data_IF_025863494232
#
_entry.id   IF_025863494232
#
_cell.length_a   1.000
_cell.length_b   1.000
_cell.length_c   1.000
_cell.angle_alpha   90.00
_cell.angle_beta   90.00
_cell.angle_gamma   90.00
#
_symmetry.space_group_name_H-M   'P 1'
#
loop_
_entity.id
_entity.type
_entity.pdbx_description
1 polymer ?
#
# COMPACT_ATOMS: atom_id res chain seq x y z
N UNK A 1 -9.17 24.80 14.73
CA UNK A 1 -9.37 24.80 13.27
C UNK A 1 -9.53 25.98 12.76
N UNK A 2 -8.71 26.09 11.38
CA UNK A 2 -8.17 27.79 10.75
C UNK A 2 -9.69 27.43 10.17
N UNK A 3 -10.75 28.78 10.33
CA UNK A 3 -11.51 28.83 9.26
C UNK A 3 -10.93 29.51 8.19
N UNK A 4 -11.27 28.75 6.65
CA UNK A 4 -11.03 29.30 5.78
C UNK A 4 -11.99 29.60 4.99
N UNK A 5 -12.33 30.90 4.40
CA UNK A 5 -13.02 31.06 3.91
C UNK A 5 -12.77 31.49 1.99
N UNK A 6 -14.12 31.20 1.02
CA UNK A 6 -13.22 30.90 -0.06
C UNK A 6 -12.61 32.44 -0.56
N UNK A 7 -11.51 32.16 -1.29
CA UNK A 7 -10.81 33.34 -1.56
C UNK A 7 -9.50 33.60 -0.66
N UNK A 8 -9.15 32.61 0.32
CA UNK A 8 -8.05 32.83 1.00
C UNK A 8 -6.74 31.59 0.61
N UNK A 9 -5.91 32.39 0.70
CA UNK A 9 -4.54 31.85 0.07
C UNK A 9 -3.87 30.93 1.18
N UNK A 10 -3.52 29.64 0.09
CA UNK A 10 -2.75 28.45 1.79
C UNK A 10 -1.69 28.27 0.54
N UNK A 11 -0.28 28.63 1.06
CA UNK A 11 0.88 27.74 1.43
C UNK A 11 0.40 26.51 0.59
N UNK A 12 1.07 25.50 -0.12
CA UNK A 12 1.08 24.25 0.01
C UNK A 12 2.48 23.74 -0.67
N UNK A 13 2.41 22.64 -0.14
CA UNK A 13 4.07 21.95 -0.63
C UNK A 13 3.72 21.60 -2.12
N UNK A 14 4.97 21.18 -3.15
CA UNK A 14 4.59 20.12 -4.14
C UNK A 14 4.04 18.91 -3.70
N UNK A 15 3.24 18.33 -4.86
CA UNK A 15 2.80 16.80 -4.68
C UNK A 15 3.94 15.89 -4.40
N UNK A 16 3.83 14.98 -3.76
CA UNK A 16 4.85 13.77 -2.71
C UNK A 16 4.35 12.98 -2.90
N UNK A 17 5.01 11.60 -3.09
CA UNK A 17 4.22 10.00 -2.63
C UNK A 17 4.34 9.00 -4.29
N UNK A 18 4.41 7.98 -4.36
CA UNK A 18 4.58 6.94 -4.90
C UNK A 18 3.21 6.21 -5.21
N UNK A 19 2.14 6.52 -4.27
CA UNK A 19 0.54 6.00 -4.73
C UNK A 19 0.68 6.17 -5.95
N UNK A 20 0.47 5.91 -7.07
CA UNK A 20 0.64 6.22 -8.42
C UNK A 20 0.43 4.63 -9.26
N UNK A 21 -0.62 5.14 -10.22
CA UNK A 21 -0.74 4.36 -11.45
C UNK A 21 -0.41 4.91 -12.64
N UNK A 22 0.51 3.90 -13.72
CA UNK A 22 0.53 4.67 -14.86
C UNK A 22 -0.95 4.23 -15.86
N UNK A 23 -0.94 5.74 -16.48
CA UNK A 23 -2.12 5.16 -17.06
C UNK A 23 -2.14 4.33 -18.44
N UNK A 24 -2.94 3.58 -18.95
CA UNK A 24 -2.94 2.69 -20.01
C UNK A 24 -3.89 3.26 -21.51
N UNK A 25 -4.63 3.75 -21.99
CA UNK A 25 -5.72 4.32 -22.37
C UNK A 25 -6.24 3.17 -23.28
N UNK A 26 -5.10 2.22 -24.25
CA UNK A 26 -5.50 1.53 -24.88
C UNK A 26 -5.58 0.06 -24.25
N UNK A 27 -5.56 -0.06 -23.02
CA UNK A 27 -5.38 -1.58 -22.38
C UNK A 27 -7.24 -1.79 -22.17
N UNK A 28 -7.48 -3.27 -22.15
CA UNK A 28 -8.27 -3.57 -21.13
C UNK A 28 -8.04 -3.75 -19.81
N UNK A 29 -8.37 -3.06 -18.87
CA UNK A 29 -8.23 -3.13 -17.61
C UNK A 29 -9.20 -3.70 -16.52
N UNK A 30 -8.65 -4.02 -15.33
CA UNK A 30 -9.34 -3.93 -14.26
C UNK A 30 -8.92 -3.88 -12.76
N UNK A 31 -9.30 -2.72 -12.69
CA UNK A 31 -9.01 -1.99 -11.08
C UNK A 31 -9.96 -2.48 -9.79
N UNK A 32 -9.02 -2.78 -8.72
CA UNK A 32 -9.81 -2.97 -7.38
C UNK A 32 -9.38 -2.11 -6.59
N UNK A 33 -10.17 -1.16 -5.71
CA UNK A 33 -10.04 -0.60 -4.81
C UNK A 33 -10.28 -0.75 -3.40
N UNK A 34 -9.72 -0.63 -2.72
CA UNK A 34 -10.31 -1.41 -1.16
C UNK A 34 -9.66 0.21 -0.12
N UNK A 35 -10.84 1.21 -0.07
CA UNK A 35 -10.85 2.05 1.10
C UNK A 35 -11.47 2.11 2.52
N UNK A 36 -11.10 2.68 3.71
CA UNK A 36 -11.40 2.34 4.71
C UNK A 36 -11.27 3.88 5.48
N UNK A 37 -12.51 4.75 5.51
CA UNK A 37 -13.02 6.06 6.01
C UNK A 37 -12.36 7.15 4.79
N UNK A 38 -10.95 7.90 5.29
CA UNK A 38 -10.81 9.12 5.04
C UNK A 38 -9.98 8.48 3.86
N UNK A 39 -9.53 6.90 3.80
CA UNK A 39 -8.96 6.50 2.84
C UNK A 39 -8.90 6.46 1.39
N UNK A 40 -10.49 6.94 1.06
CA UNK A 40 -10.94 6.96 -0.05
C UNK A 40 -9.96 8.25 -0.61
N UNK A 41 -9.60 9.23 -0.07
CA UNK A 41 -8.66 10.10 -0.35
C UNK A 41 -8.08 10.09 -1.89
N UNK A 42 -7.24 9.06 -1.94
CA UNK A 42 -6.23 8.94 -3.00
C UNK A 42 -6.89 8.14 -4.06
N UNK A 43 -8.13 7.49 -3.90
CA UNK A 43 -8.41 5.94 -4.72
C UNK A 43 -9.55 7.06 -5.62
N UNK A 44 -10.50 8.16 -4.88
CA UNK A 44 -10.85 8.83 -5.78
C UNK A 44 -10.55 9.61 -6.94
N UNK A 45 -9.13 10.38 -6.74
CA UNK A 45 -8.25 10.96 -7.37
C UNK A 45 -7.74 10.33 -8.23
N UNK A 46 -7.64 8.47 -8.19
CA UNK A 46 -7.20 7.63 -9.34
C UNK A 46 -8.17 7.48 -9.90
N UNK A 47 -9.32 7.18 -9.61
CA UNK A 47 -10.42 6.31 -10.05
C UNK A 47 -10.80 7.64 -11.01
N UNK A 48 -11.00 8.83 -10.95
CA UNK A 48 -11.20 9.75 -11.55
C UNK A 48 -10.17 10.04 -12.67
N UNK A 49 -9.32 10.13 -12.47
CA UNK A 49 -8.03 10.19 -13.75
C UNK A 49 -8.57 9.17 -14.42
N UNK A 50 -8.78 7.45 -13.98
CA UNK A 50 -8.75 6.49 -15.00
C UNK A 50 -9.72 6.46 -15.68
N UNK A 51 -11.24 6.83 -15.26
CA UNK A 51 -12.16 6.80 -15.94
C UNK A 51 -12.12 8.12 -16.73
N UNK A 52 -11.41 9.08 -16.97
CA UNK A 52 -11.18 10.24 -17.49
C UNK A 52 -10.46 9.76 -19.00
N UNK A 53 -9.11 8.90 -18.84
CA UNK A 53 -7.95 8.70 -19.62
C UNK A 53 -8.21 7.56 -20.14
N UNK A 54 -8.69 6.36 -19.52
CA UNK A 54 -8.98 5.05 -19.86
C UNK A 54 -10.07 4.69 -20.35
N UNK A 55 -10.60 4.42 -21.50
CA UNK A 55 -12.20 4.23 -21.64
C UNK A 55 -12.35 2.65 -21.18
N UNK A 56 -11.45 1.72 -21.30
CA UNK A 56 -11.74 -0.31 -21.41
C UNK A 56 -11.50 0.13 -20.03
N UNK A 57 -11.09 0.46 -19.02
CA UNK A 57 -10.93 0.42 -17.65
C UNK A 57 -12.08 0.09 -16.96
N UNK A 58 -12.31 -1.14 -16.30
CA UNK A 58 -13.60 -1.56 -15.32
C UNK A 58 -12.59 -1.22 -14.03
N UNK A 59 -13.22 -0.12 -12.76
CA UNK A 59 -13.00 -0.37 -11.45
C UNK A 59 -14.44 -0.72 -10.51
N UNK A 60 -13.61 -1.13 -9.64
CA UNK A 60 -14.52 -2.05 -8.47
C UNK A 60 -13.72 -1.32 -7.31
N UNK A 61 -15.39 -0.70 -6.49
CA UNK A 61 -14.42 0.12 -5.31
C UNK A 61 -15.06 -0.93 -4.53
N UNK A 62 -14.31 -1.22 -2.78
CA UNK A 62 -14.88 -1.78 -1.70
C UNK A 62 -14.92 -0.52 -0.61
N UNK A 63 -15.66 0.11 -0.15
CA UNK A 63 -15.73 1.37 0.49
C UNK A 63 -16.01 0.98 2.04
N UNK A 64 -15.26 0.63 2.97
CA UNK A 64 -15.87 0.38 4.88
C UNK A 64 -15.72 1.92 5.65
N UNK A 65 -16.88 1.67 5.63
CA UNK A 65 -17.01 2.62 7.14
C UNK A 65 -17.75 2.51 8.31
N UNK A 66 -18.01 3.13 8.73
CA UNK A 66 -18.46 2.83 10.41
C UNK A 66 -20.22 3.14 9.86
N UNK A 67 -21.11 4.06 9.38
CA UNK A 67 -22.01 3.96 9.15
C UNK A 67 -22.68 4.74 7.62
N UNK A 68 -23.53 4.78 6.86
CA UNK A 68 -23.91 5.32 5.81
C UNK A 68 -23.96 6.85 6.06
N UNK A 69 -24.00 7.55 7.16
CA UNK A 69 -24.07 9.15 7.18
C UNK A 69 -22.41 9.44 7.21
N UNK A 70 -21.72 8.44 7.66
CA UNK A 70 -20.14 9.33 7.49
C UNK A 70 -19.27 8.43 6.52
N UNK A 71 -20.12 8.41 5.30
CA UNK A 71 -19.52 7.84 4.20
C UNK A 71 -18.83 8.98 3.32
N UNK A 72 -17.31 9.38 3.36
CA UNK A 72 -16.90 10.45 3.16
C UNK A 72 -17.00 10.65 1.15
N UNK A 73 -17.27 11.95 0.24
CA UNK A 73 -17.45 11.80 -1.08
C UNK A 73 -18.73 11.42 -1.47
N UNK A 74 -19.47 10.85 -0.65
CA UNK A 74 -20.89 10.15 -1.31
C UNK A 74 -21.56 10.34 -2.33
N UNK A 75 -21.77 11.77 -2.61
CA UNK A 75 -22.17 12.47 -3.38
C UNK A 75 -21.67 12.57 -5.12
N UNK A 76 -20.26 12.86 -5.06
CA UNK A 76 -19.53 12.79 -6.15
C UNK A 76 -19.41 11.62 -6.52
N UNK A 77 -19.31 9.86 -5.43
CA UNK A 77 -18.96 9.23 -5.97
C UNK A 77 -20.53 8.14 -6.47
N UNK A 78 -21.62 8.85 -5.82
CA UNK A 78 -22.83 8.69 -6.76
C UNK A 78 -22.94 9.43 -8.09
N UNK A 79 -22.18 10.33 -8.36
CA UNK A 79 -22.41 11.20 -9.60
C UNK A 79 -21.42 9.91 -10.66
N UNK A 80 -20.22 9.69 -9.91
CA UNK A 80 -19.47 8.97 -10.91
C UNK A 80 -19.82 7.65 -11.50
N UNK A 81 -20.57 7.15 -9.90
CA UNK A 81 -21.37 6.00 -11.13
C UNK A 81 -22.39 5.80 -12.04
N UNK A 82 -23.21 7.13 -11.46
CA UNK A 82 -24.15 7.60 -12.88
C UNK A 82 -23.43 7.99 -14.05
N UNK A 83 -22.82 8.46 -14.19
CA UNK A 83 -21.89 9.01 -15.14
C UNK A 83 -21.20 8.00 -15.98
N UNK A 84 -21.19 6.77 -15.37
CA UNK A 84 -20.21 5.53 -15.95
C UNK A 84 -20.40 4.09 -15.21
N UNK A 85 -21.85 3.89 -15.08
CA UNK A 85 -22.37 2.65 -14.77
C UNK A 85 -22.05 1.25 -15.37
N UNK A 86 -21.10 1.23 -16.61
CA UNK A 86 -20.85 0.02 -16.72
C UNK A 86 -19.63 -0.22 -16.84
N UNK A 87 -18.68 0.78 -16.06
CA UNK A 87 -17.17 0.86 -15.80
C UNK A 87 -17.31 0.93 -13.95
N UNK A 88 -17.73 1.82 -13.47
CA UNK A 88 -17.46 2.00 -12.14
C UNK A 88 -18.60 1.03 -11.66
N UNK A 89 -17.99 0.34 -10.21
CA UNK A 89 -19.11 -0.23 -9.20
C UNK A 89 -18.52 0.17 -7.79
N UNK A 90 -19.70 0.50 -7.07
CA UNK A 90 -19.06 0.46 -5.82
C UNK A 90 -19.83 -0.30 -4.73
N UNK A 91 -19.26 -0.93 -3.73
CA UNK A 91 -19.74 -1.35 -2.48
C UNK A 91 -19.38 -1.09 -1.21
N UNK A 92 -20.44 -0.78 -0.80
CA UNK A 92 -20.32 0.06 0.95
C UNK A 92 -20.44 -0.99 2.23
N UNK A 93 -19.54 -1.25 2.90
CA UNK A 93 -19.11 -1.89 4.06
C UNK A 93 -19.55 -0.89 5.19
N UNK A 94 -20.33 -1.67 6.50
CA UNK A 94 -20.40 -0.66 7.61
C UNK A 94 -20.28 -1.62 8.95
N UNK A 95 -18.99 -1.16 9.29
CA UNK A 95 -19.00 -1.86 10.52
C UNK A 95 -19.49 -1.29 11.95
N UNK A 96 -20.11 -0.41 11.65
CA UNK A 96 -21.05 -0.42 13.36
C UNK A 96 -22.83 -0.06 12.76
N UNK A 97 -22.79 0.04 11.92
CA UNK A 97 -24.37 0.00 11.19
C UNK A 97 -24.54 -1.67 10.97
N UNK A 98 -26.06 -2.12 11.30
CA UNK A 98 -26.38 -3.26 10.65
C UNK A 98 -27.53 -2.90 9.97
N UNK A 99 -27.59 -3.30 8.19
CA UNK A 99 -28.33 -3.11 7.53
C UNK A 99 -29.27 -4.61 6.63
N UNK A 100 -28.95 -5.86 7.59
CA UNK A 100 -29.71 -6.84 7.59
C UNK A 100 -28.81 -7.48 6.19
N UNK A 101 -28.03 -7.54 6.11
CA UNK A 101 -26.94 -7.70 5.22
C UNK A 101 -25.55 -8.35 5.65
N UNK A 102 -25.25 -9.49 5.85
CA UNK A 102 -24.02 -9.67 6.77
C UNK A 102 -22.64 -9.55 5.98
N UNK A 103 -23.05 -9.68 4.41
CA UNK A 103 -21.70 -9.48 3.28
C UNK A 103 -21.67 -8.44 3.73
N UNK A 104 -22.17 -6.99 3.61
CA UNK A 104 -22.09 -5.76 3.64
C UNK A 104 -22.00 -5.13 5.62
N UNK A 105 -21.99 -5.87 6.34
CA UNK A 105 -21.67 -5.42 7.33
C UNK A 105 -20.19 -6.04 8.32
N UNK A 106 -19.55 -5.20 8.78
CA UNK A 106 -18.58 -5.53 9.67
C UNK A 106 -16.95 -4.95 8.30
N UNK A 107 -16.19 -5.28 9.21
CA UNK A 107 -14.41 -4.38 8.79
C UNK A 107 -14.73 -5.16 7.65
N UNK A 108 -13.41 -4.38 6.53
CA UNK A 108 -12.76 -5.33 5.52
C UNK A 108 -11.65 -5.86 5.95
N UNK A 109 -11.43 -7.25 5.80
CA UNK A 109 -10.10 -7.81 6.55
C UNK A 109 -10.42 -9.13 5.58
N UNK A 110 -9.06 -9.90 5.79
CA UNK A 110 -9.15 -11.36 4.67
C UNK A 110 -10.40 -12.14 4.58
N UNK A 111 -11.35 -12.49 5.95
CA UNK A 111 -12.50 -13.15 5.30
C UNK A 111 -13.52 -12.25 3.99
N UNK A 112 -12.81 -11.04 4.35
CA UNK A 112 -14.07 -10.27 3.70
C UNK A 112 -13.69 -10.16 2.56
N UNK A 113 -12.62 -10.26 1.69
CA UNK A 113 -11.76 -10.09 0.65
C UNK A 113 -12.04 -11.15 0.14
N UNK A 114 -12.00 -12.77 0.93
CA UNK A 114 -12.84 -13.84 0.07
C UNK A 114 -14.06 -13.85 -0.49
N UNK A 115 -14.81 -13.23 0.70
CA UNK A 115 -16.07 -12.92 0.08
C UNK A 115 -16.79 -12.41 -0.88
N UNK A 116 -15.75 -10.71 -0.90
CA UNK A 116 -16.31 -10.10 -1.96
C UNK A 116 -15.74 -11.09 -3.43
N UNK A 117 -14.50 -11.75 -3.32
CA UNK A 117 -14.12 -12.60 -4.61
C UNK A 117 -15.13 -13.50 -5.15
N UNK A 118 -15.60 -14.35 -3.89
CA UNK A 118 -16.37 -15.60 -4.12
C UNK A 118 -17.91 -15.12 -4.66
N UNK A 119 -18.07 -13.68 -4.17
CA UNK A 119 -19.69 -13.25 -4.66
C UNK A 119 -20.19 -11.87 -5.10
N UNK A 120 -19.39 -11.51 -5.03
CA UNK A 120 -19.66 -10.15 -5.57
C UNK A 120 -18.55 -9.70 -7.40
N UNK A 121 -17.22 -10.71 -7.29
CA UNK A 121 -16.47 -10.39 -8.62
C UNK A 121 -17.07 -11.84 -9.31
N UNK A 122 -18.34 -12.41 -9.47
CA UNK A 122 -18.30 -13.67 -10.90
C UNK A 122 -18.61 -12.51 -11.99
N UNK A 123 -17.71 -13.39 -13.19
CA UNK A 123 -17.71 -12.61 -14.52
C UNK A 123 -18.79 -13.15 -15.04
N UNK A 124 -19.70 -14.00 -14.49
CA UNK A 124 -21.07 -14.56 -15.83
C UNK A 124 -21.59 -15.86 -15.15
N UNK A 125 -23.35 -16.00 -15.31
CA UNK A 125 -23.60 -16.86 -14.78
C UNK A 125 -23.52 -18.20 -15.68
N UNK A 126 -22.38 -18.49 -16.18
CA UNK A 126 -22.61 -19.43 -17.09
C UNK A 126 -21.37 -20.15 -17.03
N UNK A 127 -20.29 -19.85 -16.30
CA UNK A 127 -19.28 -20.30 -15.88
C UNK A 127 -18.48 -19.88 -14.56
N UNK A 128 -18.95 -21.30 -14.22
CA UNK A 128 -18.77 -21.09 -12.48
C UNK A 128 -16.99 -21.50 -12.19
N UNK A 129 -16.56 -21.66 -12.56
CA UNK A 129 -15.03 -21.29 -12.28
C UNK A 129 -14.08 -19.95 -12.48
N UNK A 130 -14.86 -19.22 -13.56
CA UNK A 130 -14.12 -17.47 -13.91
C UNK A 130 -15.10 -16.58 -13.14
N UNK A 131 -14.23 -15.93 -12.39
CA UNK A 131 -14.28 -14.79 -12.00
C UNK A 131 -13.89 -13.45 -12.46
N UNK A 132 -14.42 -12.16 -12.11
CA UNK A 132 -13.40 -11.07 -12.61
C UNK A 132 -12.26 -10.90 -11.67
N UNK A 133 -12.09 -11.48 -10.52
CA UNK A 133 -11.01 -11.59 -9.72
C UNK A 133 -9.66 -12.07 -10.73
N UNK A 134 -9.98 -13.15 -11.52
CA UNK A 134 -9.00 -13.20 -12.27
C UNK A 134 -8.81 -12.63 -13.55
N UNK A 135 -9.11 -11.84 -13.45
CA UNK A 135 -8.80 -10.60 -14.69
C UNK A 135 -8.71 -9.05 -14.16
N UNK A 136 -8.30 -9.43 -13.08
CA UNK A 136 -7.75 -7.48 -11.56
C UNK A 136 -6.12 -7.70 -12.49
N UNK A 137 -6.33 -6.78 -12.92
CA UNK A 137 -4.73 -6.33 -13.01
C UNK A 137 -4.01 -5.48 -11.78
N UNK A 138 -5.04 -4.35 -10.89
CA UNK A 138 -4.38 -3.59 -10.24
C UNK A 138 -5.04 -3.57 -8.89
N UNK A 139 -4.74 -4.09 -7.65
CA UNK A 139 -5.49 -3.34 -6.68
C UNK A 139 -4.78 -2.29 -5.63
N UNK A 140 -6.01 -1.28 -5.49
CA UNK A 140 -5.45 0.35 -4.72
C UNK A 140 -5.98 0.10 -3.05
N UNK A 141 -5.18 -0.12 -2.35
CA UNK A 141 -5.74 -0.28 -1.39
C UNK A 141 -5.23 1.53 -0.03
N UNK A 142 -6.23 1.82 0.78
CA UNK A 142 -5.77 2.73 1.66
C UNK A 142 -6.92 2.61 2.94
N UNK A 143 -6.29 3.18 3.95
CA UNK A 143 -7.00 3.23 5.12
C UNK A 143 -5.99 2.63 6.24
N UNK A 144 -6.30 2.02 7.29
CA UNK A 144 -5.79 1.98 9.05
C UNK A 144 -4.74 0.81 8.55
N UNK A 145 -3.90 0.71 8.69
CA UNK A 145 -2.46 -0.08 8.45
C UNK A 145 -3.03 -1.29 8.85
N UNK A 146 -3.64 -1.94 10.31
CA UNK A 146 -4.54 -2.74 10.27
C UNK A 146 -5.45 -3.75 8.82
N UNK A 147 -5.87 -2.81 8.46
CA UNK A 147 -6.96 -3.10 6.98
C UNK A 147 -5.93 -3.34 5.88
N UNK A 148 -4.91 -2.22 5.89
CA UNK A 148 -4.09 -2.26 4.47
C UNK A 148 -3.50 -4.23 4.51
N UNK A 149 -2.59 -4.07 5.73
CA UNK A 149 -2.15 -5.54 6.05
C UNK A 149 -3.16 -6.28 5.86
N UNK A 150 -4.12 -6.71 6.09
CA UNK A 150 -5.53 -7.73 5.93
C UNK A 150 -5.69 -8.18 4.66
N UNK A 151 -6.04 -6.75 4.16
CA UNK A 151 -6.35 -6.81 2.48
C UNK A 151 -5.61 -7.08 1.52
N UNK A 152 -4.23 -6.67 1.84
CA UNK A 152 -3.13 -6.89 0.84
C UNK A 152 -2.38 -8.12 0.76
N UNK A 153 -3.01 -8.94 2.21
CA UNK A 153 -2.12 -10.42 2.06
C UNK A 153 -3.37 -11.44 1.48
N UNK A 154 -4.46 -10.69 2.17
CA UNK A 154 -5.60 -11.33 1.31
C UNK A 154 -5.36 -11.85 -0.20
N UNK A 155 -5.59 -10.74 -0.77
CA UNK A 155 -4.99 -10.14 -2.68
C UNK A 155 -3.91 -10.75 -2.51
N UNK A 156 -2.45 -11.19 -2.13
CA UNK A 156 -1.64 -11.80 -2.57
C UNK A 156 -2.05 -13.27 -2.86
N UNK A 157 -2.55 -13.84 -1.43
CA UNK A 157 -2.74 -15.35 -1.03
C UNK A 157 -3.94 -15.95 -1.87
N UNK A 158 -4.79 -15.04 -2.99
CA UNK A 158 -5.90 -14.78 -4.11
C UNK A 158 -4.84 -14.60 -5.18
N UNK A 159 -3.72 -14.77 -5.48
CA UNK A 159 -3.11 -14.65 -6.84
C UNK A 159 -2.53 -13.39 -7.56
N UNK A 160 -2.97 -12.26 -6.87
CA UNK A 160 -2.49 -10.80 -7.44
C UNK A 160 -0.91 -10.62 -6.95
N UNK A 161 -0.11 -10.94 -8.06
CA UNK A 161 1.36 -10.27 -7.46
C UNK A 161 1.21 -9.05 -6.28
N UNK A 162 2.63 -8.85 -5.21
CA UNK A 162 2.72 -7.91 -4.87
C UNK A 162 3.06 -6.42 -5.49
N UNK A 163 3.97 -6.40 -6.62
CA UNK A 163 3.96 -5.49 -7.68
C UNK A 163 2.71 -4.95 -8.05
N UNK A 164 1.79 -5.70 -7.93
CA UNK A 164 0.05 -5.00 -8.46
C UNK A 164 -0.43 -4.84 -7.65
N UNK A 165 -0.30 -5.06 -6.18
CA UNK A 165 -0.81 -4.37 -5.10
C UNK A 165 -0.58 -3.21 -4.12
N UNK A 166 -0.76 -2.03 -4.63
CA UNK A 166 -0.75 -0.66 -4.32
C UNK A 166 -1.56 0.00 -3.09
N UNK A 167 -0.54 0.26 -1.92
CA UNK A 167 -0.93 0.78 -1.30
C UNK A 167 -0.59 2.11 -0.33
N UNK A 168 -1.60 2.60 0.48
CA UNK A 168 -0.21 4.46 1.25
C UNK A 168 -1.05 4.12 2.62
N UNK A 169 -0.29 4.66 3.29
CA UNK A 169 -0.26 4.47 5.01
C UNK A 169 -0.54 6.07 5.47
N UNK A 170 -1.55 6.72 5.67
CA UNK A 170 -2.01 7.85 6.65
C UNK A 170 -1.00 7.28 7.61
N UNK A 171 -1.04 6.44 8.60
CA UNK A 171 -0.80 6.57 9.85
C UNK A 171 0.79 5.69 9.78
N UNK A 172 1.38 6.64 11.06
CA UNK A 172 2.34 5.00 11.25
C UNK A 172 1.90 3.63 11.22
N UNK A 173 2.56 2.92 10.69
CA UNK A 173 2.34 1.24 10.93
C UNK A 173 3.30 0.57 10.88
N UNK A 174 3.87 0.23 11.95
CA UNK A 174 4.85 -0.49 12.87
C UNK A 174 5.24 -1.92 12.65
N UNK A 175 4.49 -2.69 11.96
CA UNK A 175 4.26 -4.34 11.09
C UNK A 175 4.38 -4.35 9.72
N UNK A 176 5.00 -5.48 9.69
CA UNK A 176 5.49 -5.66 8.23
C UNK A 176 3.87 -6.01 7.37
N UNK A 177 3.35 -5.53 6.63
CA UNK A 177 2.74 -5.16 5.63
C UNK A 177 2.51 -7.34 5.29
N UNK A 178 3.64 -7.36 4.49
CA UNK A 178 3.49 -9.11 4.18
C UNK A 178 4.43 -9.75 5.53
N UNK A 179 4.25 -10.87 6.25
CA UNK A 179 5.27 -11.75 6.73
C UNK A 179 6.41 -12.05 6.18
N UNK A 180 7.49 -12.43 7.14
CA UNK A 180 8.73 -13.05 7.05
C UNK A 180 8.22 -14.13 7.09
N UNK A 181 8.59 -14.89 5.96
CA UNK A 181 8.97 -16.35 5.61
C UNK A 181 9.87 -17.00 6.06
N UNK A 182 11.43 -15.95 6.06
CA UNK A 182 12.61 -17.04 6.18
C UNK A 182 13.13 -16.16 7.47
N UNK A 183 13.69 -17.50 8.19
CA UNK A 183 14.04 -17.31 9.76
C UNK A 183 15.59 -17.61 9.43
N UNK A 184 16.18 -16.46 10.22
CA UNK A 184 17.81 -15.90 10.47
C UNK A 184 18.54 -16.18 11.84
N UNK A 185 19.65 -16.94 11.78
CA UNK A 185 20.27 -16.84 13.02
C UNK A 185 20.09 -15.88 13.61
N UNK A 186 19.90 -16.14 15.09
CA UNK A 186 19.86 -14.43 15.79
C UNK A 186 20.65 -13.86 15.98
N UNK A 187 20.86 -12.64 15.73
CA UNK A 187 21.98 -11.60 16.17
C UNK A 187 21.40 -10.12 16.92
N UNK A 188 21.97 -10.04 17.97
CA UNK A 188 21.50 -9.17 18.82
C UNK A 188 22.66 -8.33 19.41
N UNK A 189 22.47 -6.93 19.91
CA UNK A 189 22.95 -5.72 19.96
C UNK A 189 23.93 -5.53 18.75
N UNK A 190 23.42 -4.91 17.60
CA UNK A 190 23.43 -4.83 16.42
C UNK A 190 24.16 -3.33 16.10
N UNK A 191 25.34 -2.94 16.07
CA UNK A 191 25.43 -1.53 15.72
C UNK A 191 25.20 -1.29 14.42
N UNK A 192 24.53 0.11 14.54
CA UNK A 192 24.48 0.14 13.15
C UNK A 192 24.42 2.25 13.14
N UNK A 193 25.42 2.27 12.12
CA UNK A 193 25.85 3.62 11.66
C UNK A 193 25.11 3.99 10.09
N UNK A 194 24.45 5.38 10.39
CA UNK A 194 23.97 5.52 9.24
C UNK A 194 24.08 7.35 9.03
N UNK A 195 23.82 7.57 7.42
CA UNK A 195 23.49 8.82 6.73
C UNK A 195 22.63 9.22 6.09
N UNK A 196 21.60 10.08 7.07
CA UNK A 196 20.36 10.80 6.13
C UNK A 196 20.59 12.66 6.06
N UNK A 197 20.07 13.05 5.22
CA UNK A 197 19.92 14.44 5.16
C UNK A 197 21.44 15.04 5.36
N UNK A 198 21.98 14.65 4.71
CA UNK A 198 23.70 14.69 5.09
C UNK A 198 24.23 14.92 6.56
N UNK A 199 23.35 14.05 7.28
CA UNK A 199 23.68 13.93 9.23
C UNK A 199 23.89 12.85 9.59
N UNK A 200 25.10 12.24 10.35
CA UNK A 200 25.47 11.09 10.42
C UNK A 200 24.89 10.59 12.14
N UNK A 201 24.26 9.42 12.14
CA UNK A 201 23.46 8.91 13.45
C UNK A 201 24.00 7.26 13.29
N UNK A 202 24.38 7.03 14.51
CA UNK A 202 24.22 6.01 15.22
C UNK A 202 23.44 5.53 16.45
N UNK A 203 23.31 3.91 16.22
CA UNK A 203 22.19 3.33 17.12
C UNK A 203 22.47 1.79 17.33
N UNK A 204 21.66 1.42 17.83
CA UNK A 204 21.69 0.10 18.00
C UNK A 204 20.31 -0.96 17.82
N UNK A 205 20.27 -1.98 16.82
CA UNK A 205 19.11 -2.56 17.34
C UNK A 205 19.04 -3.39 18.38
N UNK A 206 17.92 -4.21 18.61
CA UNK A 206 18.00 -4.99 19.71
C UNK A 206 18.66 -6.48 19.06
N UNK A 207 17.82 -7.08 18.36
CA UNK A 207 18.41 -8.23 17.17
C UNK A 207 17.99 -7.67 15.71
N UNK A 208 18.41 -8.76 15.09
CA UNK A 208 17.36 -9.07 13.26
C UNK A 208 16.20 -9.45 13.32
N UNK A 209 15.47 -9.99 14.36
CA UNK A 209 14.09 -10.41 14.19
C UNK A 209 13.42 -10.04 13.27
N UNK A 210 13.26 -8.25 13.17
CA UNK A 210 12.58 -7.40 12.44
C UNK A 210 13.90 -6.90 10.96
N UNK A 211 13.03 -6.75 10.33
CA UNK A 211 13.61 -5.62 9.09
C UNK A 211 14.35 -4.34 9.74
N UNK A 212 15.70 -3.98 9.20
CA UNK A 212 16.33 -2.74 9.44
C UNK A 212 15.53 -1.40 9.57
N UNK A 213 14.55 -0.93 8.41
CA UNK A 213 13.81 0.15 8.13
C UNK A 213 12.34 0.23 9.53
N UNK A 214 11.98 -0.90 10.08
CA UNK A 214 11.32 -0.76 11.05
C UNK A 214 11.48 -1.10 12.03
N UNK A 215 13.21 -1.43 12.35
CA UNK A 215 13.29 -0.83 13.50
C UNK A 215 14.06 0.75 14.04
N UNK A 216 14.54 1.20 12.84
CA UNK A 216 14.47 2.22 13.07
C UNK A 216 13.77 3.02 13.00
N UNK A 217 12.32 3.18 12.39
CA UNK A 217 11.31 3.56 12.48
C UNK A 217 10.93 3.91 14.15
N UNK A 218 10.31 2.52 14.75
CA UNK A 218 10.49 2.09 15.98
C UNK A 218 11.20 3.68 17.05
N UNK A 219 12.82 3.58 16.64
CA UNK A 219 13.61 4.48 17.54
C UNK A 219 13.11 5.99 16.92
N UNK A 220 12.20 6.31 15.99
CA UNK A 220 11.75 7.14 15.37
C UNK A 220 12.73 8.50 14.92
N UNK A 221 13.86 7.60 13.94
CA UNK A 221 14.65 8.33 13.29
C UNK A 221 13.85 8.88 11.55
N UNK A 222 14.04 9.77 11.20
CA UNK A 222 13.03 10.60 9.71
C UNK A 222 13.23 9.30 8.48
N UNK A 223 13.90 8.24 8.60
CA UNK A 223 14.13 7.63 7.39
C UNK A 223 12.96 7.42 6.27
N UNK A 224 13.18 7.57 4.92
CA UNK A 224 12.22 7.93 3.90
C UNK A 224 11.63 6.55 3.62
N UNK A 225 10.44 6.41 3.57
CA UNK A 225 9.77 5.24 3.52
C UNK A 225 8.16 5.58 2.49
N UNK A 226 7.91 4.36 1.82
CA UNK A 226 6.32 4.63 1.84
C UNK A 226 5.70 2.65 1.79
N UNK A 227 5.81 2.06 0.92
CA UNK A 227 4.70 1.29 0.54
C UNK A 227 5.81 -0.33 1.87
N UNK A 228 7.17 -0.26 2.48
CA UNK A 228 7.66 -1.03 2.93
C UNK A 228 7.41 -2.71 2.76
N UNK A 229 7.23 -2.74 1.31
CA UNK A 229 6.98 -3.70 0.59
C UNK A 229 8.41 -4.46 -0.32
N UNK A 230 9.25 -3.77 -0.46
CA UNK A 230 10.40 -4.45 -1.89
C UNK A 230 9.99 -3.46 -2.96
N UNK A 231 9.20 -2.67 -3.29
CA UNK A 231 8.52 -2.24 -4.71
C UNK A 231 8.80 -0.79 -5.12
N UNK A 232 8.61 0.45 -4.48
CA UNK A 232 8.49 1.70 -4.38
C UNK A 232 9.85 1.98 -4.21
N UNK A 233 11.20 1.12 -3.66
CA UNK A 233 12.85 2.23 -3.47
C UNK A 233 12.57 3.28 -3.03
N UNK A 234 11.41 3.68 -2.07
CA UNK A 234 11.65 4.49 -0.93
C UNK A 234 12.19 5.16 0.37
N UNK A 235 12.94 3.53 0.53
CA UNK A 235 13.82 3.54 1.24
C UNK A 235 14.96 2.69 1.06
N UNK A 236 15.43 3.31 -0.44
CA UNK A 236 16.40 2.75 -1.06
C UNK A 236 17.65 3.22 -0.03
N UNK A 237 18.62 2.49 0.12
CA UNK A 237 20.39 2.97 0.87
C UNK A 237 21.55 2.02 -0.11
N UNK A 238 22.44 2.60 -0.01
CA UNK A 238 23.40 2.00 0.15
C UNK A 238 24.59 1.44 1.48
N UNK A 239 24.60 0.11 1.53
CA UNK A 239 24.90 -0.99 2.41
C UNK A 239 26.87 -0.54 2.23
N UNK A 240 27.26 -0.27 3.07
CA UNK A 240 28.72 0.98 3.27
C UNK A 240 29.92 -0.37 3.71
N UNK A 241 29.11 -1.15 5.06
CA UNK A 241 29.84 -2.15 5.70
C UNK A 241 28.48 -3.00 6.40
N UNK A 242 29.09 -4.59 6.61
CA UNK A 242 28.42 -5.06 7.11
C UNK A 242 27.59 -5.85 5.72
N UNK A 243 26.74 -6.83 6.55
CA UNK A 243 25.86 -7.71 5.75
C UNK A 243 24.42 -7.62 5.83
N UNK A 244 23.61 -8.04 5.50
CA UNK A 244 22.23 -8.10 4.92
C UNK A 244 21.71 -9.00 4.02
N UNK A 245 20.71 -9.64 4.27
CA UNK A 245 19.81 -10.61 3.44
C UNK A 245 18.58 -9.77 2.85
N UNK A 246 18.56 -9.14 1.60
CA UNK A 246 17.72 -8.51 0.43
C UNK A 246 16.21 -9.89 0.55
N UNK A 247 15.48 -9.56 1.48
CA UNK A 247 14.32 -10.71 1.35
C UNK A 247 13.53 -11.06 0.35
N UNK A 248 12.89 -9.61 -0.10
CA UNK A 248 11.94 -9.58 -1.58
C UNK A 248 12.79 -7.90 -2.49
N UNK A 249 12.80 -7.84 -3.50
CA UNK A 249 13.68 -6.73 -4.54
C UNK A 249 12.92 -6.62 -5.85
N UNK A 250 11.32 -5.89 -5.89
CA UNK A 250 11.06 -5.65 -7.42
C UNK A 250 11.76 -4.05 -8.00
N UNK A 251 12.43 -3.62 -7.04
CA UNK A 251 12.84 -2.30 -7.38
C UNK A 251 14.08 -1.93 -8.14
N UNK A 252 15.25 -2.58 -7.21
CA UNK A 252 16.29 -2.59 -7.82
C UNK A 252 16.91 -3.70 -8.85
N UNK A 253 17.43 -3.13 -10.23
CA UNK A 253 18.36 -4.30 -10.79
C UNK A 253 19.66 -4.76 -10.13
N UNK A 254 20.11 -6.03 -11.00
CA UNK A 254 20.68 -6.90 -10.31
C UNK A 254 22.16 -6.07 -10.32
N UNK A 255 22.44 -4.91 -11.17
CA UNK A 255 23.47 -3.91 -11.19
C UNK A 255 23.71 -3.36 -9.74
N UNK A 256 22.24 -2.93 -9.62
CA UNK A 256 22.47 -1.70 -8.24
C UNK A 256 22.80 -2.57 -6.91
N UNK A 257 21.92 -3.54 -7.22
CA UNK A 257 21.98 -4.52 -5.87
C UNK A 257 23.90 -4.89 -5.99
N UNK A 258 24.59 -5.40 -6.80
CA UNK A 258 25.79 -5.42 -6.79
C UNK A 258 26.66 -4.24 -6.25
N UNK A 259 25.92 -3.29 -6.66
CA UNK A 259 26.48 -2.00 -6.28
C UNK A 259 26.49 -1.87 -4.81
N UNK A 260 25.81 -2.49 -4.24
CA UNK A 260 25.78 -2.51 -2.53
C UNK A 260 24.53 -1.81 -2.19
N UNK A 261 23.33 -1.48 -3.44
CA UNK A 261 21.90 -0.61 -2.35
C UNK A 261 21.39 -2.22 -2.48
N UNK A 262 20.59 -1.26 -1.53
CA UNK A 262 19.54 -2.05 -0.49
C UNK A 262 18.30 -1.41 -0.31
N UNK A 263 17.05 -1.91 -0.10
CA UNK A 263 16.04 -1.47 0.57
C UNK A 263 16.05 -2.25 1.65
N UNK A 264 15.95 -0.96 2.62
CA UNK A 264 15.84 -1.12 4.50
C UNK A 264 14.81 -1.63 4.96
N UNK A 265 13.74 -1.73 3.97
CA UNK A 265 12.36 -2.12 4.38
C UNK A 265 12.31 -3.94 3.98
N UNK A 266 13.42 -4.62 3.01
CA UNK A 266 13.31 -5.71 3.38
C UNK A 266 14.49 -6.37 3.28
N UNK A 267 15.61 -5.57 4.17
CA UNK A 267 16.80 -6.22 4.77
C UNK A 267 16.85 -6.67 6.12
N UNK A 268 17.33 -8.05 5.83
CA UNK A 268 17.58 -8.60 7.50
C UNK A 268 18.70 -8.63 7.75
N UNK A 269 19.46 -7.89 9.00
CA UNK A 269 20.87 -7.53 9.31
C UNK A 269 21.37 -8.79 9.43
N UNK A 270 22.33 -9.65 9.28
CA UNK A 270 23.42 -10.39 9.23
C UNK A 270 24.42 -10.63 9.60
N UNK A 271 24.98 -9.22 10.04
CA UNK A 271 26.25 -8.72 10.69
C UNK A 271 26.03 -8.24 12.31
N UNK A 272 27.35 -8.29 13.04
CA UNK A 272 27.01 -7.42 14.45
C UNK A 272 27.31 -5.92 13.87
N UNK A 273 27.80 -5.19 13.15
CA UNK A 273 27.57 -4.19 12.26
C UNK A 273 27.60 -3.63 11.35
N UNK A 274 26.87 -2.69 11.21
CA UNK A 274 26.70 -2.13 9.65
C UNK A 274 26.36 -0.99 9.92
N UNK A 275 26.73 -0.42 8.05
CA UNK A 275 27.14 0.97 7.71
C UNK A 275 25.90 1.73 6.27
N UNK A 276 25.13 1.73 6.56
CA UNK A 276 24.28 2.35 5.18
C UNK A 276 24.08 3.89 5.18
N UNK A 277 23.65 4.61 3.77
CA UNK A 277 23.81 5.88 3.33
C UNK A 277 22.67 5.94 2.78
N UNK A 278 21.34 6.50 3.17
CA UNK A 278 20.38 6.55 2.59
C UNK A 278 20.35 7.95 1.27
N UNK A 279 21.62 8.97 1.85
CA UNK A 279 21.77 9.98 0.97
C UNK A 279 22.35 9.37 -0.52
N UNK A 280 21.25 9.09 -1.39
CA UNK A 280 21.65 8.56 -2.47
C UNK A 280 22.06 9.91 -3.40
N UNK A 281 23.77 9.40 -4.16
CA UNK A 281 23.72 10.70 -5.13
C UNK A 281 23.20 10.76 -6.53
N UNK A 282 22.46 12.06 -6.30
CA UNK A 282 21.95 12.14 -7.49
C UNK A 282 22.48 12.76 -8.98
#
# INVERSE_FOLDING_TARGET
MNNFEIGDSIEVSEPRGRFTLVSKPHEFRTIVGFAGGIGITPLISHFKNILYTEPRTRLFLFYGNKSREQIAFKNELDLLVEKHPNRLQIHYFYSQEKIGNGLFEGRLNDKKVALIINQLLLLDDTDEESTIWDAVDEVLICGKGEMIKSVANACFHHGIPKKNIHFELFEEFNEDIYPQEKEFPLIENIEVDFKIFNENYSTHLVNNKTKLLQQLLIQKFPVPYSCKSGICGSCECTLEEGEVELLENEYLTEKEEKAGRILACMSVVLSKKIKVNFDLNS
#
